data_IF_474820981337
#
_entry.id   IF_474820981337
#
_cell.length_a   1.000
_cell.length_b   1.000
_cell.length_c   1.000
_cell.angle_alpha   90.00
_cell.angle_beta   90.00
_cell.angle_gamma   90.00
#
_symmetry.space_group_name_H-M   'P 1'
#
loop_
_entity.id
_entity.type
_entity.pdbx_description
1 polymer ?
#
# COMPACT_ATOMS: atom_id res chain seq x y z
N UNK A 1 10.90 -10.83 11.99
CA UNK A 1 12.59 -10.03 12.25
C UNK A 1 12.71 -10.24 9.98
N UNK A 2 13.61 -11.70 9.95
CA UNK A 2 14.15 -12.13 8.68
C UNK A 2 13.14 -11.53 7.72
N UNK A 3 12.03 -11.19 7.56
CA UNK A 3 11.27 -10.38 6.24
C UNK A 3 11.08 -9.01 6.19
N UNK A 4 11.22 -9.06 7.74
CA UNK A 4 11.51 -6.69 7.75
C UNK A 4 13.22 -6.68 7.05
N UNK A 5 14.10 -7.50 7.81
CA UNK A 5 15.20 -7.36 7.05
C UNK A 5 15.54 -7.17 5.69
N UNK A 6 14.62 -8.08 5.63
CA UNK A 6 14.56 -8.64 3.48
C UNK A 6 14.49 -7.32 3.22
N UNK A 7 13.15 -7.03 3.67
CA UNK A 7 12.78 -5.77 2.72
C UNK A 7 13.28 -4.26 3.01
N UNK A 8 14.09 -4.42 4.06
CA UNK A 8 15.02 -3.01 4.15
C UNK A 8 16.39 -2.96 3.55
N UNK A 9 16.55 -4.09 2.64
CA UNK A 9 17.68 -3.94 1.56
C UNK A 9 16.61 -3.13 0.36
N UNK A 10 16.05 -4.17 -0.56
CA UNK A 10 15.92 -3.05 -1.79
C UNK A 10 14.01 -3.27 -1.51
N UNK A 11 13.20 -3.61 -0.64
CA UNK A 11 11.61 -3.80 -0.99
C UNK A 11 10.67 -3.08 -0.26
N UNK A 12 11.54 -1.98 0.38
CA UNK A 12 11.00 -1.35 1.20
C UNK A 12 9.70 -0.34 0.64
N UNK A 13 8.75 -0.28 1.70
CA UNK A 13 7.53 0.40 0.76
C UNK A 13 6.77 -0.43 -0.23
N UNK A 14 7.18 -1.55 -0.86
CA UNK A 14 6.82 -2.45 -1.75
C UNK A 14 4.88 -3.18 -1.89
N UNK A 15 5.14 -4.15 -1.56
CA UNK A 15 4.57 -5.44 -1.22
C UNK A 15 5.40 -6.50 -0.49
N UNK A 16 4.08 -7.01 0.16
CA UNK A 16 4.43 -8.70 0.20
C UNK A 16 2.79 -9.40 0.49
N UNK A 17 3.29 -11.11 0.25
CA UNK A 17 2.12 -11.51 0.39
C UNK A 17 2.42 -12.71 1.75
N UNK A 18 1.10 -12.70 2.15
CA UNK A 18 0.82 -13.55 3.97
C UNK A 18 -0.13 -14.48 3.24
N UNK A 19 0.61 -15.98 3.31
CA UNK A 19 -0.60 -17.45 3.28
C UNK A 19 -0.92 -17.67 4.99
N UNK A 20 -2.17 -16.95 5.56
CA UNK A 20 -2.78 -17.60 6.77
C UNK A 20 -4.20 -16.90 7.18
N UNK A 21 -4.49 -17.77 8.10
CA UNK A 21 -6.22 -17.69 7.48
C UNK A 21 -6.31 -17.13 9.35
N UNK A 22 -4.96 -16.91 10.17
CA UNK A 22 -5.14 -16.51 11.62
C UNK A 22 -5.11 -14.68 11.35
N UNK A 23 -6.40 -13.77 11.56
CA UNK A 23 -6.00 -12.69 12.01
C UNK A 23 -4.95 -12.01 12.80
N UNK A 24 -4.53 -12.83 13.53
CA UNK A 24 -3.57 -12.24 14.71
C UNK A 24 -2.08 -12.44 13.66
N UNK A 25 -1.87 -13.73 13.17
CA UNK A 25 -0.76 -13.16 11.89
C UNK A 25 -0.86 -12.22 10.78
N UNK A 26 -2.24 -11.93 10.24
CA UNK A 26 -2.53 -10.88 9.17
C UNK A 26 -1.82 -9.47 10.00
N UNK A 27 -2.33 -9.40 10.96
CA UNK A 27 -2.45 -8.09 11.95
C UNK A 27 -1.00 -7.77 12.08
N UNK A 28 -0.40 -9.10 12.55
CA UNK A 28 1.33 -8.65 12.92
C UNK A 28 2.04 -8.75 11.97
N UNK A 29 2.08 -9.09 10.70
CA UNK A 29 2.87 -8.85 9.20
C UNK A 29 2.29 -7.46 9.13
N UNK A 30 1.63 -6.94 8.82
CA UNK A 30 0.88 -5.86 8.69
C UNK A 30 1.28 -4.73 9.22
N UNK A 31 1.48 -4.09 10.59
CA UNK A 31 2.02 -3.68 11.79
C UNK A 31 3.65 -3.79 11.37
N UNK A 32 4.28 -4.79 11.67
CA UNK A 32 5.47 -4.92 11.54
C UNK A 32 6.14 -4.53 10.41
N UNK A 33 5.76 -5.30 9.09
CA UNK A 33 6.35 -4.85 7.72
C UNK A 33 6.68 -3.88 7.15
N UNK A 34 7.78 -3.20 6.61
CA UNK A 34 7.69 -1.75 5.98
C UNK A 34 7.03 -2.29 4.50
N UNK A 35 5.93 -2.14 4.14
CA UNK A 35 5.19 -2.07 3.27
C UNK A 35 4.01 -1.47 3.17
N UNK A 36 3.62 -0.89 1.58
CA UNK A 36 2.20 -0.12 1.48
C UNK A 36 1.02 -1.17 1.01
N UNK A 37 1.35 -2.15 0.74
CA UNK A 37 0.54 -3.69 0.23
C UNK A 37 0.79 -4.73 1.06
N UNK A 38 -0.31 -5.38 2.07
CA UNK A 38 -0.37 -6.59 2.12
C UNK A 38 -1.32 -7.45 1.53
N UNK A 39 -1.51 -8.66 0.71
CA UNK A 39 -2.08 -9.33 0.32
C UNK A 39 -2.11 -10.54 0.69
N UNK A 40 -3.05 -11.19 0.97
CA UNK A 40 -3.48 -12.33 1.98
C UNK A 40 -4.10 -13.32 1.14
N UNK A 41 -3.73 -14.44 1.39
CA UNK A 41 -4.24 -15.97 0.27
C UNK A 41 -4.25 -15.30 -1.27
N UNK A 42 -2.93 -14.75 -1.59
CA UNK A 42 -3.72 -14.21 -2.74
C UNK A 42 -1.68 -14.02 -3.79
N UNK A 43 -1.80 -14.30 -4.75
CA UNK A 43 -0.59 -14.52 -5.99
C UNK A 43 -0.21 -12.93 -5.91
N UNK A 44 1.03 -12.44 -5.26
CA UNK A 44 1.24 -11.07 -5.34
C UNK A 44 1.26 -10.35 -6.62
N UNK A 45 2.34 -11.34 -7.31
CA UNK A 45 2.67 -10.03 -9.01
C UNK A 45 1.50 -10.13 -10.04
N UNK A 46 -0.18 -10.75 -9.19
CA UNK A 46 -0.55 -10.03 -9.83
C UNK A 46 -1.81 -9.12 -9.42
N UNK A 47 -1.96 -9.29 -7.94
CA UNK A 47 -3.20 -9.25 -6.97
C UNK A 47 -2.78 -7.58 -6.64
N UNK A 48 -1.04 -7.26 -5.96
CA UNK A 48 -1.09 -6.08 -5.39
C UNK A 48 -1.23 -4.80 -6.31
N UNK A 49 -1.46 -5.01 -7.85
CA UNK A 49 -1.91 -3.93 -8.20
C UNK A 49 -3.16 -3.96 -8.79
N UNK A 50 -3.70 -4.33 -8.13
CA UNK A 50 -5.08 -4.49 -7.58
C UNK A 50 -6.26 -5.50 -8.38
N UNK A 51 -7.02 -6.13 -7.80
CA UNK A 51 -7.60 -7.20 -8.56
C UNK A 51 -9.43 -7.36 -8.16
N UNK A 52 -9.65 -7.95 -8.82
CA UNK A 52 -11.47 -7.82 -8.54
C UNK A 52 -12.19 -8.32 -6.99
N UNK A 53 -10.44 -9.30 -6.14
CA UNK A 53 -10.86 -10.14 -5.23
C UNK A 53 -9.96 -9.16 -3.90
N UNK A 54 -9.43 -8.28 -4.27
CA UNK A 54 -8.87 -7.53 -3.20
C UNK A 54 -9.38 -5.92 -3.07
N UNK A 55 -10.15 -5.51 -3.70
CA UNK A 55 -10.76 -3.97 -3.73
C UNK A 55 -9.75 -2.99 -3.65
N UNK A 56 -8.28 -3.09 -4.14
CA UNK A 56 -7.48 -2.13 -4.42
C UNK A 56 -7.96 -1.46 -5.70
N UNK A 57 -7.32 -0.29 -5.93
CA UNK A 57 -7.26 0.36 -7.61
C UNK A 57 -6.80 -0.25 -8.08
N UNK A 58 -7.18 -1.26 -8.97
CA UNK A 58 -5.96 -1.17 -10.63
C UNK A 58 -5.36 -0.74 -10.89
N UNK A 59 -3.69 -0.64 -11.68
CA UNK A 59 -3.07 -0.43 -11.56
C UNK A 59 -1.83 -1.18 -12.25
N UNK A 60 -1.17 -0.61 -12.81
CA UNK A 60 0.47 -1.07 -12.83
C UNK A 60 1.72 -0.35 -12.52
N UNK A 61 1.25 0.70 -11.75
CA UNK A 61 2.04 1.71 -10.83
C UNK A 61 1.71 2.06 -9.65
N UNK A 62 2.56 1.45 -8.76
CA UNK A 62 2.44 1.37 -7.40
C UNK A 62 3.30 2.21 -5.90
N UNK A 63 2.64 2.97 -5.47
CA UNK A 63 3.60 3.68 -4.59
C UNK A 63 4.17 3.07 -3.83
N UNK A 64 5.69 3.30 -3.18
CA UNK A 64 6.40 2.59 -1.85
C UNK A 64 6.35 3.51 -0.96
N UNK A 65 5.97 4.63 -0.81
CA UNK A 65 5.25 5.26 0.02
C UNK A 65 6.69 6.00 0.11
N UNK A 66 7.06 6.69 1.62
CA UNK A 66 7.75 7.44 2.24
C UNK A 66 9.36 6.47 2.23
N UNK A 67 8.64 5.44 2.77
CA UNK A 67 9.89 4.33 2.86
C UNK A 67 10.70 4.09 1.32
N UNK A 68 10.33 4.08 0.39
CA UNK A 68 10.49 4.09 -1.09
C UNK A 68 10.72 5.31 -1.67
N UNK A 69 10.83 6.33 -0.71
CA UNK A 69 11.01 7.73 -1.54
C UNK A 69 10.19 8.68 -2.61
N UNK A 70 8.43 7.96 -2.87
CA UNK A 70 7.50 8.43 -3.43
C UNK A 70 6.48 9.10 -2.05
N UNK A 71 5.90 9.75 -3.07
CA UNK A 71 4.63 11.10 -2.39
C UNK A 71 3.65 10.27 -2.11
N UNK A 72 3.56 8.96 -2.37
CA UNK A 72 2.10 7.97 -2.05
C UNK A 72 2.96 6.34 -1.89
N UNK A 73 1.91 6.02 -1.21
CA UNK A 73 1.84 4.57 -0.75
C UNK A 73 0.80 3.83 -1.51
N UNK A 74 -0.24 4.75 -2.35
CA UNK A 74 -1.44 4.21 -2.79
C UNK A 74 -1.01 3.20 -4.33
N UNK A 75 -1.59 3.17 -4.33
CA UNK A 75 -2.33 2.21 -5.94
C UNK A 75 -2.37 3.53 -6.87
N UNK A 76 -1.94 4.00 -7.63
CA UNK A 76 -1.70 5.05 -8.30
C UNK A 76 -3.18 4.98 -9.09
N UNK A 77 -3.73 6.04 -8.82
CA UNK A 77 -5.23 6.13 -9.38
C UNK A 77 -5.26 7.50 -10.02
N UNK A 78 -7.17 7.43 -10.78
CA UNK A 78 -7.38 8.49 -11.25
C UNK A 78 -7.50 9.88 -10.42
N UNK A 79 -7.76 10.05 -9.35
CA UNK A 79 -7.26 10.69 -8.57
C UNK A 79 -6.39 11.75 -7.43
N UNK A 80 -5.31 10.80 -8.16
CA UNK A 80 -3.90 11.51 -7.93
C UNK A 80 -3.54 12.26 -9.10
N UNK A 81 -4.29 12.19 -10.46
CA UNK A 81 -3.61 13.12 -11.58
C UNK A 81 -4.96 14.34 -11.80
N UNK A 82 -5.59 14.89 -10.56
CA UNK A 82 -6.27 15.68 -11.00
C UNK A 82 -6.43 16.79 -10.17
N UNK A 83 -6.15 18.08 -10.34
CA UNK A 83 -6.03 18.97 -8.98
C UNK A 83 -6.97 19.36 -8.46
N UNK A 84 -7.56 19.64 -7.33
CA UNK A 84 -8.43 20.08 -6.61
C UNK A 84 -8.72 21.73 -6.06
N UNK A 85 -8.91 22.57 -6.67
CA UNK A 85 -8.50 24.11 -6.06
C UNK A 85 -9.93 23.65 -5.20
N UNK A 86 -9.86 24.60 -3.86
CA UNK A 86 -10.05 25.01 -2.62
C UNK A 86 -10.39 26.06 -2.09
N UNK A 87 -11.37 26.65 -2.17
CA UNK A 87 -11.85 27.74 -1.65
C UNK A 87 -11.94 28.16 0.43
N UNK A 88 -11.05 28.94 1.21
CA UNK A 88 -11.16 28.54 2.70
C UNK A 88 -11.81 30.66 2.56
N UNK A 89 -13.19 30.24 3.17
CA UNK A 89 -13.99 31.12 3.52
C UNK A 89 -13.29 31.45 5.45
N UNK A 90 -13.31 32.38 6.13
CA UNK A 90 -13.61 33.12 7.30
C UNK A 90 -14.57 32.03 7.66
N UNK A 91 -14.26 31.38 8.88
CA UNK A 91 -15.77 30.84 9.55
C UNK A 91 -16.14 32.42 10.99
N UNK A 92 -17.63 32.44 10.94
CA UNK A 92 -17.36 34.28 11.34
C UNK A 92 -18.04 33.50 12.71
N UNK A 93 -17.83 34.45 13.88
CA UNK A 93 -18.34 34.36 15.23
C UNK A 93 -19.53 33.88 14.98
#
# INVERSE_FOLDING_TARGET
AMAKANLLVEGAGHSAALHSNSDDHIKKAGLELPISRLVINQASSLTAGGSLTNGFAPTTTLGCGSWGGNSISENLDYKHLMNVSRIGKIIPD
#
